data_IF_639690830546
#
_entry.id   IF_639690830546
#
_cell.length_a   1.000
_cell.length_b   1.000
_cell.length_c   1.000
_cell.angle_alpha   90.00
_cell.angle_beta   90.00
_cell.angle_gamma   90.00
#
_symmetry.space_group_name_H-M   'P 1'
#
loop_
_entity.id
_entity.type
_entity.pdbx_description
1 polymer ?
#
# COMPACT_ATOMS: atom_id res chain seq x y z
N UNK A 1 -26.15 -5.47 -33.30
CA UNK A 1 -25.79 -4.32 -32.92
C UNK A 1 -26.03 -4.14 -31.76
N UNK A 2 -25.25 -3.30 -30.44
CA UNK A 2 -25.05 -2.84 -28.80
C UNK A 2 -25.83 -3.47 -27.77
N UNK A 3 -24.06 -4.41 -27.60
CA UNK A 3 -23.77 -4.71 -26.09
C UNK A 3 -22.39 -3.91 -25.86
N UNK A 4 -22.73 -2.52 -25.40
CA UNK A 4 -21.43 -1.73 -24.71
C UNK A 4 -21.59 -1.99 -23.39
N UNK A 5 -20.89 -2.99 -22.86
CA UNK A 5 -20.48 -3.36 -22.23
C UNK A 5 -19.47 -2.09 -21.60
N UNK A 6 -19.87 -1.34 -20.45
CA UNK A 6 -18.50 -0.88 -20.07
C UNK A 6 -17.57 -1.85 -19.35
N UNK A 7 -16.58 -1.89 -19.80
CA UNK A 7 -15.57 -2.95 -19.15
C UNK A 7 -15.00 -2.04 -17.01
N UNK A 8 -14.98 -2.97 -16.04
CA UNK A 8 -14.79 -2.15 -15.26
C UNK A 8 -13.38 -1.49 -15.06
N UNK A 9 -13.37 -0.46 -15.13
CA UNK A 9 -12.44 0.56 -15.06
C UNK A 9 -10.94 0.23 -15.98
N UNK A 10 -10.67 0.76 -17.22
CA UNK A 10 -9.27 0.19 -18.07
C UNK A 10 -8.19 1.06 -17.25
N UNK A 11 -8.13 0.83 -15.81
CA UNK A 11 -6.44 1.38 -15.27
C UNK A 11 -6.67 0.32 -14.21
N UNK A 12 -7.32 -0.64 -13.46
CA UNK A 12 -7.81 -0.77 -12.01
C UNK A 12 -7.14 -2.28 -12.11
N UNK A 13 -6.32 -2.81 -11.19
CA UNK A 13 -6.76 -4.03 -11.04
C UNK A 13 -7.87 -4.50 -10.24
N UNK A 14 -8.14 -5.95 -11.25
CA UNK A 14 -9.21 -6.88 -11.07
C UNK A 14 -8.90 -8.41 -10.92
N UNK A 15 -10.07 -9.21 -10.59
CA UNK A 15 -10.15 -10.40 -9.96
C UNK A 15 -11.28 -10.91 -10.63
N UNK A 16 -11.54 -12.29 -11.00
CA UNK A 16 -12.92 -12.96 -11.13
C UNK A 16 -12.57 -14.34 -10.19
N UNK A 17 -12.87 -14.74 -9.15
CA UNK A 17 -13.06 -15.84 -8.74
C UNK A 17 -13.93 -16.69 -8.99
N UNK A 18 -13.19 -17.63 -9.67
CA UNK A 18 -13.95 -18.71 -9.97
C UNK A 18 -14.72 -19.57 -8.89
N UNK A 19 -14.34 -20.05 -7.95
CA UNK A 19 -14.90 -20.21 -6.73
C UNK A 19 -16.20 -19.76 -6.24
N UNK A 20 -16.56 -18.25 -6.75
CA UNK A 20 -17.49 -17.97 -5.93
C UNK A 20 -18.41 -17.51 -7.28
N UNK A 21 -17.69 -17.12 -8.96
CA UNK A 21 -18.15 -16.26 -9.71
C UNK A 21 -18.22 -14.77 -9.64
N UNK A 22 -17.79 -13.76 -8.30
CA UNK A 22 -17.81 -13.27 -8.23
C UNK A 22 -16.12 -12.17 -9.25
N UNK A 23 -16.70 -11.06 -9.63
CA UNK A 23 -15.69 -10.07 -10.36
C UNK A 23 -15.64 -9.21 -9.40
N UNK A 24 -14.39 -8.45 -9.08
CA UNK A 24 -14.41 -7.27 -7.89
C UNK A 24 -13.03 -6.52 -8.79
N UNK A 25 -13.06 -5.51 -8.28
CA UNK A 25 -12.11 -4.10 -8.52
C UNK A 25 -11.51 -3.61 -7.49
N UNK A 26 -10.88 -2.71 -7.55
CA UNK A 26 -10.06 -2.01 -6.50
C UNK A 26 -9.38 -2.88 -5.49
N UNK A 27 -7.85 -2.59 -5.26
CA UNK A 27 -6.90 -3.59 -4.64
C UNK A 27 -7.41 -3.68 -3.13
N UNK A 28 -7.77 -2.65 -2.21
CA UNK A 28 -8.35 -2.71 -0.84
C UNK A 28 -9.64 -3.66 -1.11
N UNK A 29 -11.08 -3.64 -1.82
CA UNK A 29 -11.97 -4.27 -1.57
C UNK A 29 -11.83 -5.42 -2.24
N UNK A 30 -10.74 -5.91 -3.00
CA UNK A 30 -9.99 -6.99 -3.73
C UNK A 30 -9.11 -8.01 -2.60
N UNK A 31 -8.48 -7.41 -1.20
CA UNK A 31 -7.68 -7.85 -0.15
C UNK A 31 -9.06 -7.92 0.84
N UNK A 32 -9.17 -7.16 1.25
CA UNK A 32 -11.12 -7.70 1.93
C UNK A 32 -11.49 -8.49 1.71
N UNK A 33 -12.30 -8.78 0.37
CA UNK A 33 -12.82 -10.02 -0.19
C UNK A 33 -12.34 -11.59 0.12
N UNK A 34 -10.91 -11.19 -0.43
CA UNK A 34 -9.99 -12.39 -0.47
C UNK A 34 -9.60 -12.49 1.41
N UNK A 35 -9.48 -11.86 2.20
CA UNK A 35 -9.23 -12.14 3.11
C UNK A 35 -10.55 -12.40 4.20
N UNK A 36 -11.66 -12.25 3.83
CA UNK A 36 -13.03 -12.77 4.25
C UNK A 36 -13.31 -14.25 3.68
N UNK A 37 -12.76 -14.29 2.95
CA UNK A 37 -13.31 -15.91 2.00
C UNK A 37 -12.27 -16.70 2.46
N UNK A 38 -11.05 -16.63 2.25
CA UNK A 38 -10.21 -17.51 2.67
C UNK A 38 -9.15 -17.50 3.36
N UNK A 39 -8.59 -16.30 3.71
CA UNK A 39 -7.86 -16.12 5.48
C UNK A 39 -8.95 -16.81 6.54
N UNK A 40 -9.15 -17.87 6.63
CA UNK A 40 -10.02 -18.49 7.69
C UNK A 40 -9.68 -18.56 9.17
N UNK A 41 -8.54 -18.56 8.78
CA UNK A 41 -7.48 -18.56 10.25
C UNK A 41 -6.94 -17.08 10.61
N UNK A 42 -7.33 -16.73 9.39
CA UNK A 42 -6.97 -15.23 10.34
C UNK A 42 -5.26 -15.05 10.64
N UNK A 43 -4.72 -15.16 9.75
CA UNK A 43 -3.63 -15.60 9.39
C UNK A 43 -2.63 -13.95 9.25
N UNK A 44 -2.80 -12.90 8.46
CA UNK A 44 -3.48 -11.66 7.79
C UNK A 44 -4.45 -10.77 8.03
N UNK A 45 -5.59 -11.40 8.16
CA UNK A 45 -6.22 -10.51 9.19
C UNK A 45 -7.23 -10.67 9.89
N UNK A 46 -8.09 -10.13 10.48
CA UNK A 46 -8.96 -10.07 12.02
C UNK A 46 -10.29 -10.15 11.70
N UNK A 47 -10.67 -10.90 13.12
CA UNK A 47 -12.37 -10.87 13.01
C UNK A 47 -13.02 -10.28 12.63
N UNK A 48 -13.83 -10.79 11.42
CA UNK A 48 -14.97 -9.21 11.33
C UNK A 48 -15.87 -8.71 12.41
N UNK A 49 -15.81 -7.28 12.21
CA UNK A 49 -15.80 -7.01 13.50
C UNK A 49 -15.33 -6.57 14.65
N UNK A 50 -14.49 -6.85 14.95
CA UNK A 50 -13.19 -6.83 15.73
C UNK A 50 -12.73 -5.29 15.60
N UNK A 51 -12.28 -4.82 16.87
CA UNK A 51 -11.17 -3.54 16.79
C UNK A 51 -10.61 -3.26 15.68
N UNK A 52 -9.43 -4.56 15.77
CA UNK A 52 -8.53 -4.93 15.09
C UNK A 52 -9.34 -4.61 13.39
N UNK A 53 -10.44 -4.93 13.05
CA UNK A 53 -10.76 -5.13 11.81
C UNK A 53 -10.66 -3.78 11.04
N UNK A 54 -11.62 -3.01 11.95
CA UNK A 54 -11.53 -1.30 11.85
C UNK A 54 -11.04 -0.61 11.77
N UNK A 55 -9.77 -1.12 12.42
CA UNK A 55 -8.38 -0.36 12.39
C UNK A 55 -8.19 -0.71 11.22
N UNK A 56 -7.85 -2.18 10.72
CA UNK A 56 -7.23 -2.46 9.80
C UNK A 56 -8.03 -1.68 8.60
N UNK A 57 -9.14 -1.67 8.21
CA UNK A 57 -10.38 -1.14 7.33
C UNK A 57 -9.84 1.18 7.08
N UNK A 58 -9.18 1.23 8.34
CA UNK A 58 -9.07 2.57 8.37
C UNK A 58 -7.18 3.03 7.79
N UNK A 59 -6.86 1.92 7.62
CA UNK A 59 -5.23 2.28 7.54
C UNK A 59 -5.65 1.55 5.70
N UNK A 60 -6.42 0.54 5.02
CA UNK A 60 -6.61 0.62 3.94
C UNK A 60 -7.66 1.63 3.04
N UNK A 61 -8.16 2.54 3.96
CA UNK A 61 -8.73 3.58 3.57
C UNK A 61 -7.19 4.32 3.74
N UNK A 62 -6.99 5.17 4.30
CA UNK A 62 -5.97 6.21 4.62
C UNK A 62 -4.26 5.46 2.91
N UNK A 63 -3.94 3.93 3.14
CA UNK A 63 -3.43 3.96 1.94
C UNK A 63 -4.18 4.35 0.54
N UNK A 64 -5.66 4.26 0.40
CA UNK A 64 -6.32 3.89 -0.95
C UNK A 64 -6.64 5.69 -1.09
N UNK A 65 -6.80 6.18 -0.23
CA UNK A 65 -7.27 7.70 -0.37
C UNK A 65 -5.96 8.81 0.01
N UNK A 66 -5.26 8.73 0.06
CA UNK A 66 -3.73 8.68 0.64
C UNK A 66 -2.44 8.70 0.15
N UNK A 67 -1.76 7.50 0.35
CA UNK A 67 -1.01 7.09 -0.66
C UNK A 67 -0.75 7.02 -1.26
N UNK A 68 -1.83 6.05 -2.14
CA UNK A 68 -1.60 5.71 -3.68
C UNK A 68 -2.26 7.02 -4.70
N UNK A 69 -3.07 7.47 -4.41
CA UNK A 69 -3.14 8.83 -5.42
C UNK A 69 -2.56 9.59 -4.94
N UNK A 70 -1.73 10.11 -3.45
CA UNK A 70 -0.64 11.46 -4.12
C UNK A 70 0.76 11.26 -4.29
N UNK A 71 1.23 9.75 -4.37
CA UNK A 71 2.32 9.41 -5.04
C UNK A 71 2.36 9.03 -6.51
N UNK A 72 1.58 8.36 -7.02
CA UNK A 72 0.61 8.48 -8.82
C UNK A 72 1.25 10.38 -9.16
N UNK A 73 0.49 10.62 -8.34
CA UNK A 73 0.70 12.29 -8.54
C UNK A 73 1.18 13.05 -8.68
N UNK A 74 2.46 12.66 -7.80
CA UNK A 74 3.88 12.64 -7.79
C UNK A 74 4.74 12.69 -8.58
N UNK A 75 4.46 11.70 -8.90
CA UNK A 75 5.51 10.67 -10.23
C UNK A 75 4.46 10.94 -11.67
N UNK A 76 3.85 11.25 -12.24
CA UNK A 76 3.18 11.90 -13.02
C UNK A 76 3.53 13.06 -13.15
N UNK A 77 3.68 13.95 -12.59
CA UNK A 77 3.73 15.60 -12.69
C UNK A 77 5.76 15.52 -13.12
N UNK A 78 6.42 14.50 -11.97
CA UNK A 78 7.28 14.64 -12.20
C UNK A 78 7.74 14.43 -13.00
N UNK A 79 7.62 13.29 -13.82
CA UNK A 79 8.28 11.65 -14.97
C UNK A 79 7.20 11.92 -16.00
N UNK A 80 6.14 12.25 -16.19
CA UNK A 80 4.98 11.94 -17.53
C UNK A 80 4.23 12.74 -17.97
N UNK A 81 4.00 13.76 -17.03
CA UNK A 81 3.20 15.23 -17.37
C UNK A 81 4.34 15.80 -18.81
N UNK A 82 3.84 15.90 -19.47
CA UNK A 82 4.10 17.29 -20.99
C UNK A 82 4.19 18.06 -20.61
N UNK A 83 4.32 18.94 -19.91
CA UNK A 83 4.76 20.13 -19.59
C UNK A 83 5.60 19.97 -18.00
N UNK A 84 6.69 20.92 -17.51
CA UNK A 84 6.87 20.98 -16.41
C UNK A 84 6.82 22.03 -15.42
N UNK A 85 5.28 21.30 -14.48
CA UNK A 85 4.80 22.88 -13.42
C UNK A 85 5.56 22.35 -12.46
N UNK A 86 6.44 23.03 -12.06
CA UNK A 86 7.12 23.21 -10.45
C UNK A 86 6.34 22.89 -9.54
N UNK A 87 5.24 24.10 -9.13
CA UNK A 87 4.39 23.98 -8.28
C UNK A 87 3.45 22.93 -8.26
N UNK A 88 3.67 22.44 -9.00
CA UNK A 88 2.46 21.14 -8.74
C UNK A 88 3.69 19.92 -8.35
N UNK A 89 4.60 19.69 -9.14
CA UNK A 89 5.42 18.74 -8.16
C UNK A 89 5.84 18.86 -6.87
N UNK A 90 5.88 20.18 -6.68
CA UNK A 90 6.16 20.25 -5.06
C UNK A 90 5.53 20.37 -4.55
N UNK A 91 4.11 19.84 -4.66
CA UNK A 91 2.73 19.81 -3.60
C UNK A 91 2.53 18.68 -3.63
N UNK A 92 2.78 17.98 -4.67
CA UNK A 92 2.43 16.49 -4.49
C UNK A 92 3.68 15.90 -3.79
N UNK A 93 5.03 16.31 -3.88
CA UNK A 93 6.30 15.71 -3.58
C UNK A 93 6.15 15.83 -2.04
N UNK A 94 5.43 17.17 -1.56
CA UNK A 94 5.38 17.70 -0.13
C UNK A 94 4.13 16.40 0.69
N UNK A 95 3.61 16.28 -0.10
CA UNK A 95 2.13 15.36 0.17
C UNK A 95 2.65 14.15 0.50
N UNK A 96 3.57 13.04 -0.50
CA UNK A 96 3.90 12.37 0.24
C UNK A 96 5.10 12.12 1.24
N UNK A 97 5.47 12.88 1.43
CA UNK A 97 6.41 13.57 2.24
C UNK A 97 5.48 13.35 3.74
N UNK A 98 4.18 14.19 3.52
CA UNK A 98 3.66 14.04 4.84
C UNK A 98 2.94 12.89 4.98
N UNK A 99 2.58 12.20 4.14
CA UNK A 99 1.88 10.58 3.96
C UNK A 99 2.84 9.43 4.79
N UNK A 100 4.29 9.55 4.03
CA UNK A 100 5.69 9.02 4.82
C UNK A 100 5.72 9.39 6.54
N UNK A 101 5.51 10.80 6.39
CA UNK A 101 5.71 11.26 8.00
C UNK A 101 4.75 10.98 9.24
N UNK A 102 3.48 10.74 8.20
CA UNK A 102 2.30 10.18 9.53
C UNK A 102 2.60 8.67 9.47
N UNK A 103 3.01 7.88 8.52
CA UNK A 103 3.35 5.93 8.59
C UNK A 103 4.34 6.27 9.89
N UNK A 104 5.70 7.07 9.91
CA UNK A 104 6.76 6.94 10.25
C UNK A 104 6.50 7.21 11.63
N UNK A 105 5.88 8.22 12.31
CA UNK A 105 4.98 8.60 13.27
C UNK A 105 4.01 7.49 13.86
N UNK A 106 3.59 6.62 13.23
CA UNK A 106 2.23 5.96 13.60
C UNK A 106 3.36 4.59 14.27
N UNK A 107 4.39 4.14 13.17
CA UNK A 107 5.19 3.24 13.90
C UNK A 107 5.79 3.17 14.87
N UNK A 108 6.26 4.35 14.90
CA UNK A 108 6.95 4.88 15.95
C UNK A 108 6.50 4.85 17.60
N UNK A 109 5.19 4.70 17.28
CA UNK A 109 4.45 4.68 18.62
C UNK A 109 3.81 3.49 18.86
N UNK A 110 4.36 2.31 17.62
CA UNK A 110 3.30 1.15 18.13
C UNK A 110 4.43 0.14 18.60
N UNK A 111 3.72 -0.33 19.79
CA UNK A 111 4.77 -1.53 20.68
C UNK A 111 4.84 -2.51 20.49
N UNK A 112 5.95 -3.20 20.54
CA UNK A 112 6.17 -4.46 20.29
C UNK A 112 6.44 -5.74 21.53
N UNK A 113 5.57 -6.87 21.62
CA UNK A 113 5.48 -7.60 22.54
C UNK A 113 6.67 -7.95 22.64
N UNK A 114 7.62 -8.64 24.00
CA UNK A 114 8.45 -9.31 24.03
C UNK A 114 8.70 -10.84 22.95
N UNK A 115 8.88 -10.95 22.22
CA UNK A 115 9.31 -12.29 21.92
C UNK A 115 8.85 -12.32 20.10
N UNK A 116 7.92 -11.32 19.68
CA UNK A 116 7.39 -10.84 18.85
C UNK A 116 8.41 -10.17 17.47
N UNK A 117 8.31 -10.23 16.02
CA UNK A 117 8.56 -9.22 15.26
C UNK A 117 8.00 -8.23 15.35
N UNK A 118 8.22 -6.83 14.99
CA UNK A 118 7.15 -5.66 14.85
C UNK A 118 8.43 -4.29 14.97
N UNK A 119 8.06 -2.83 14.78
CA UNK A 119 6.63 -2.98 14.95
C UNK A 119 5.40 -3.19 13.53
N UNK A 120 4.28 -3.40 13.98
CA UNK A 120 3.38 -3.99 13.02
C UNK A 120 2.11 -2.17 12.75
N UNK A 121 1.34 -2.52 11.91
CA UNK A 121 0.43 -1.39 11.86
C UNK A 121 -1.33 -1.52 12.84
N UNK A 122 -1.33 -2.90 12.57
CA UNK A 122 -2.14 -3.36 13.26
C UNK A 122 -2.30 -4.73 14.13
N UNK A 123 -2.67 -4.31 15.47
CA UNK A 123 -2.78 -6.06 16.74
C UNK A 123 -1.48 -6.42 16.45
N UNK A 124 -0.21 -6.26 16.77
CA UNK A 124 1.23 -6.63 17.21
C UNK A 124 1.72 -7.35 15.96
N UNK A 125 1.05 -7.49 14.78
CA UNK A 125 1.49 -8.63 13.59
C UNK A 125 1.08 -8.18 12.33
N UNK A 126 2.45 -8.42 11.50
CA UNK A 126 1.50 -8.15 9.85
C UNK A 126 0.35 -8.86 9.69
N UNK A 127 -0.32 -7.60 8.76
CA UNK A 127 -1.68 -7.78 8.47
C UNK A 127 -1.85 -7.29 6.99
N UNK A 128 -2.96 -7.47 6.52
CA UNK A 128 -3.29 -6.55 5.18
C UNK A 128 -3.44 -4.93 5.56
N UNK A 129 -3.42 -4.54 6.29
CA UNK A 129 -2.76 -3.80 7.01
C UNK A 129 -1.40 -2.57 6.58
N UNK A 130 -0.86 -3.40 7.08
CA UNK A 130 1.02 -3.45 6.51
C UNK A 130 0.94 -3.66 4.75
N UNK A 131 0.24 -4.70 4.24
CA UNK A 131 0.95 -5.37 3.18
C UNK A 131 0.15 -4.20 2.16
N UNK A 132 -1.02 -3.50 2.60
CA UNK A 132 -1.43 -2.10 1.22
C UNK A 132 -0.36 -1.33 1.26
N UNK A 133 0.19 -0.92 2.00
CA UNK A 133 0.93 0.38 1.92
C UNK A 133 2.89 -0.53 1.71
N UNK A 134 2.83 -1.35 1.39
CA UNK A 134 4.43 -2.25 0.85
C UNK A 134 4.77 -1.82 -0.72
N UNK A 135 3.87 -2.09 -1.00
CA UNK A 135 3.96 -1.57 -2.65
C UNK A 135 4.13 -0.25 -3.51
N UNK A 136 3.53 1.12 -2.93
CA UNK A 136 4.00 1.89 -2.72
C UNK A 136 5.19 2.36 -2.33
N UNK A 137 5.89 2.09 -1.05
CA UNK A 137 7.19 2.25 -0.08
C UNK A 137 7.88 1.11 -0.99
N UNK A 138 7.99 0.50 -1.17
CA UNK A 138 8.87 -0.31 -2.31
C UNK A 138 9.19 0.50 -3.61
N UNK A 139 8.00 1.07 -4.17
CA UNK A 139 8.55 1.37 -5.61
C UNK A 139 8.93 2.95 -5.62
N UNK A 140 8.55 3.67 -4.90
CA UNK A 140 8.88 5.16 -4.66
C UNK A 140 10.39 5.47 -4.81
N UNK A 141 11.40 4.28 -4.14
CA UNK A 141 12.65 4.79 -4.02
C UNK A 141 13.60 4.47 -5.90
N UNK A 142 12.43 4.03 -6.41
CA UNK A 142 12.82 3.78 -8.02
C UNK A 142 12.50 4.77 -8.70
N UNK A 143 11.02 5.78 -8.82
CA UNK A 143 10.51 6.46 -9.19
C UNK A 143 11.38 8.14 -9.14
N UNK A 144 11.41 8.16 -7.88
CA UNK A 144 12.36 9.13 -7.31
C UNK A 144 13.64 9.19 -6.71
N UNK A 145 14.47 10.35 -7.47
CA UNK A 145 15.80 9.95 -6.32
C UNK A 145 15.59 10.76 -4.83
N UNK A 146 17.01 10.76 -4.24
CA UNK A 146 17.27 10.69 -3.24
C UNK A 146 16.82 12.58 -2.76
N UNK A 147 17.13 13.09 -3.56
CA UNK A 147 16.64 14.79 -3.23
C UNK A 147 15.13 14.91 -3.43
N UNK A 148 14.48 14.27 -4.27
CA UNK A 148 12.97 14.01 -3.89
C UNK A 148 12.26 13.33 -2.87
N UNK A 149 12.72 12.02 -2.62
CA UNK A 149 12.13 11.50 -1.32
C UNK A 149 13.49 10.06 -0.92
N UNK A 150 14.08 10.65 0.35
CA UNK A 150 14.87 9.68 0.51
C UNK A 150 14.17 8.43 1.63
N UNK A 151 14.25 7.38 1.75
CA UNK A 151 13.46 7.09 2.52
C UNK A 151 14.50 6.71 3.94
N UNK A 152 15.89 7.16 3.81
CA UNK A 152 16.91 6.89 4.87
C UNK A 152 15.86 8.09 6.12
N UNK A 153 15.58 9.10 5.70
CA UNK A 153 14.86 10.22 6.65
C UNK A 153 13.90 9.45 7.35
N UNK A 154 13.14 8.69 7.32
CA UNK A 154 12.12 7.98 7.90
C UNK A 154 12.29 6.35 8.87
N UNK A 155 13.32 6.60 9.44
CA UNK A 155 13.17 5.37 10.21
C UNK A 155 12.39 4.33 10.08
N UNK A 156 11.33 4.71 11.50
CA UNK A 156 10.44 3.44 11.77
C UNK A 156 9.87 2.65 10.23
N UNK A 157 9.26 3.48 8.85
CA UNK A 157 9.50 3.07 8.50
C UNK A 157 10.33 2.30 7.33
N UNK A 158 11.73 2.94 7.03
CA UNK A 158 12.50 1.93 6.77
C UNK A 158 12.55 0.92 7.04
N UNK A 159 12.63 0.61 8.28
CA UNK A 159 13.45 -0.67 9.50
C UNK A 159 11.66 -1.91 9.07
N UNK A 160 10.22 -0.67 8.88
CA UNK A 160 9.34 -1.64 8.55
C UNK A 160 9.61 -1.94 7.11
N UNK A 161 10.03 -1.51 6.46
CA UNK A 161 9.86 -2.07 4.73
C UNK A 161 11.22 -3.38 5.06
N UNK A 162 12.05 -2.54 5.55
CA UNK A 162 13.13 -4.28 5.74
C UNK A 162 12.26 -5.71 6.20
N UNK A 163 11.63 -5.26 7.40
CA UNK A 163 10.85 -6.87 7.73
C UNK A 163 9.71 -6.97 7.30
N UNK A 164 9.18 -5.67 6.11
CA UNK A 164 8.49 -6.61 4.86
C UNK A 164 9.01 -7.32 4.21
N UNK A 165 10.08 -6.63 3.21
CA UNK A 165 10.75 -7.26 2.51
C UNK A 165 11.68 -8.71 2.99
N UNK A 166 11.60 -8.88 4.34
CA UNK A 166 11.73 -9.85 4.36
C UNK A 166 10.88 -11.22 4.70
N UNK A 167 9.57 -10.99 4.44
CA UNK A 167 8.78 -12.10 4.75
C UNK A 167 8.94 -12.71 3.25
N UNK A 168 9.04 -13.97 3.07
CA UNK A 168 8.64 -14.51 1.64
C UNK A 168 7.62 -14.33 0.83
N UNK A 169 6.49 -14.15 0.92
CA UNK A 169 5.33 -13.65 0.08
C UNK A 169 5.14 -12.19 0.19
N UNK A 170 5.76 -11.63 0.65
CA UNK A 170 6.10 -9.87 -0.01
C UNK A 170 6.62 -9.95 -0.88
N UNK A 171 8.25 -10.15 -0.40
CA UNK A 171 9.62 -10.52 -1.51
C UNK A 171 8.78 -11.07 -2.86
N UNK A 172 7.96 -11.94 -2.61
CA UNK A 172 7.59 -12.80 -3.72
C UNK A 172 6.51 -11.95 -4.74
N UNK A 173 5.84 -11.47 -3.86
CA UNK A 173 4.50 -10.60 -4.87
C UNK A 173 4.83 -8.98 -4.83
N UNK A 174 5.97 -8.70 -4.55
CA UNK A 174 6.63 -7.37 -5.20
C UNK A 174 8.04 -7.34 -6.70
N UNK A 175 7.92 -8.84 -6.28
CA UNK A 175 9.18 -8.89 -7.48
C UNK A 175 10.44 -8.47 -7.66
N UNK A 176 10.84 -8.67 -8.69
CA UNK A 176 12.30 -7.78 -9.25
C UNK A 176 11.92 -6.82 -9.42
N UNK A 177 12.40 -5.55 -9.61
CA UNK A 177 12.51 -4.18 -9.99
C UNK A 177 13.26 -4.06 -10.83
N UNK A 178 14.30 -4.55 -11.25
CA UNK A 178 15.10 -4.78 -12.66
C UNK A 178 14.13 -4.21 -13.91
N UNK A 179 12.68 -4.45 -13.77
CA UNK A 179 11.81 -3.53 -15.06
C UNK A 179 11.11 -1.88 -15.01
N UNK A 180 11.44 -1.70 -13.59
CA UNK A 180 11.09 -0.21 -13.43
C UNK A 180 12.33 0.79 -13.75
N UNK A 181 13.40 0.75 -13.63
CA UNK A 181 14.54 1.46 -14.52
C UNK A 181 14.72 1.84 -15.73
#
# INVERSE_FOLDING_TARGET
MGQGWSEPSQGGHSIHDPNTGLTIWESGAIVEYLTEKYDTEHKISFATGSPEAYETKQYLYFQASGQGPYYGQAAWFKKFHHEKLPSAVERYVKEMHRVTAVLDKILSEKKVAQGQDGPWLVGGRCSIADLSFASWTHVVPFIFDKTDYNLDDYQFVKNWHERMLARPGTAAGLGSTEKLA
#
